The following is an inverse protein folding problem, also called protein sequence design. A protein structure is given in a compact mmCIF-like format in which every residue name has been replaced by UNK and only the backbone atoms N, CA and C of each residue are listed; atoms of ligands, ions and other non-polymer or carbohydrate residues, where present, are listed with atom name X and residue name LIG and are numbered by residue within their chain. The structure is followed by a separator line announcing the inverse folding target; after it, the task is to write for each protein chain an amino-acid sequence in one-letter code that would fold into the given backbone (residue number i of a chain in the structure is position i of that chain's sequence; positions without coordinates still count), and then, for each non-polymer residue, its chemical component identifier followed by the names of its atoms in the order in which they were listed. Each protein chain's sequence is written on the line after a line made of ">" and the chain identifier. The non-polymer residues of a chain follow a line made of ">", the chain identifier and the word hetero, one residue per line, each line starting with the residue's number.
data_IF_723660377810
#
_entry.id   IF_723660377810
#
_cell.length_a   1.000
_cell.length_b   1.000
_cell.length_c   1.000
_cell.angle_alpha   90.00
_cell.angle_beta   90.00
_cell.angle_gamma   90.00
#
_symmetry.space_group_name_H-M   'P 1'
#
loop_
_entity.id
_entity.type
_entity.pdbx_description
1 polymer ?
#
# COMPACT_ATOMS: atom_id res chain seq x y z
N UNK A 1 6.78 10.57 -19.51
CA UNK A 1 6.43 9.44 -18.61
C UNK A 1 6.48 8.75 -17.79
N UNK A 2 5.67 8.36 -16.32
CA UNK A 2 5.83 7.82 -15.72
C UNK A 2 5.92 6.45 -15.96
N UNK A 3 6.89 5.21 -15.58
CA UNK A 3 6.23 3.82 -15.87
C UNK A 3 5.82 3.37 -14.51
N UNK A 4 5.24 4.11 -13.25
CA UNK A 4 5.11 3.94 -12.21
C UNK A 4 3.13 4.12 -12.41
N UNK A 5 2.92 2.93 -11.26
CA UNK A 5 1.08 2.97 -11.35
C UNK A 5 0.58 4.13 -10.39
N UNK A 6 -0.18 5.03 -10.78
CA UNK A 6 -0.73 5.62 -9.57
C UNK A 6 -2.19 5.15 -8.56
N UNK A 7 -2.03 5.68 -7.90
CA UNK A 7 -2.69 5.36 -6.22
C UNK A 7 -4.30 4.47 -7.00
N UNK A 8 -4.76 5.10 -7.59
CA UNK A 8 -6.49 4.24 -8.18
C UNK A 8 -5.91 3.25 -8.64
N UNK A 9 -4.63 3.23 -10.30
CA UNK A 9 -4.47 1.77 -10.69
C UNK A 9 -3.77 0.72 -9.73
N UNK A 10 -3.25 1.21 -8.70
CA UNK A 10 -2.84 0.16 -7.55
C UNK A 10 -4.22 -0.38 -7.22
N UNK A 11 -4.86 0.29 -6.50
CA UNK A 11 -6.32 0.16 -5.73
C UNK A 11 -6.95 -1.11 -7.14
N UNK A 12 -7.27 -0.55 -8.03
CA UNK A 12 -8.23 -1.44 -8.86
C UNK A 12 -7.16 -2.54 -9.11
N UNK A 13 -6.09 -3.05 -9.62
CA UNK A 13 -5.30 -3.79 -9.64
C UNK A 13 -5.55 -4.79 -7.91
N UNK A 14 -5.15 -4.29 -6.67
CA UNK A 14 -5.57 -5.24 -5.47
C UNK A 14 -6.57 -6.02 -5.85
N UNK A 15 -7.72 -5.05 -6.67
CA UNK A 15 -9.35 -5.39 -6.21
C UNK A 15 -9.16 -6.96 -6.62
N UNK A 16 -8.44 -7.00 -7.59
CA UNK A 16 -8.33 -8.28 -8.90
C UNK A 16 -7.92 -9.65 -8.21
N UNK A 17 -7.33 -9.42 -6.98
CA UNK A 17 -6.83 -10.75 -6.13
C UNK A 17 -7.24 -11.06 -4.67
N UNK A 18 -7.22 -12.14 -4.71
CA UNK A 18 -7.67 -12.43 -2.82
C UNK A 18 -7.01 -10.88 -1.98
N UNK A 19 -7.99 -10.91 -1.02
CA UNK A 19 -7.60 -9.90 -0.11
C UNK A 19 -6.80 -10.18 0.76
N UNK A 20 -5.27 -9.65 0.82
CA UNK A 20 -4.23 -9.62 1.75
C UNK A 20 -4.89 -9.64 3.23
N UNK A 21 -3.91 -10.59 4.42
CA UNK A 21 -4.19 -10.18 5.90
C UNK A 21 -3.60 -8.78 6.10
N UNK A 22 -2.10 -8.19 5.13
CA UNK A 22 -1.26 -6.91 5.84
C UNK A 22 -0.83 -6.82 4.30
N UNK A 23 -0.89 -5.45 4.18
CA UNK A 23 0.13 -4.97 3.19
C UNK A 23 0.91 -4.01 3.50
N UNK A 24 2.31 -4.19 2.96
CA UNK A 24 3.23 -3.44 3.95
C UNK A 24 3.33 -1.97 2.54
N UNK A 25 3.43 -1.18 2.42
CA UNK A 25 3.40 0.11 1.25
C UNK A 25 5.06 0.53 1.58
N UNK A 26 5.80 0.20 0.60
CA UNK A 26 7.49 0.99 0.67
C UNK A 26 7.39 1.50 -0.78
N UNK A 27 8.74 2.02 -0.45
CA UNK A 27 9.12 3.13 -1.84
C UNK A 27 8.34 4.47 -2.23
N UNK A 28 8.40 5.50 -2.00
CA UNK A 28 7.34 6.65 -1.93
C UNK A 28 8.40 7.70 -0.88
N UNK A 29 7.83 9.12 -1.01
CA UNK A 29 7.89 10.28 -0.12
C UNK A 29 7.10 9.52 0.92
N UNK A 30 7.77 9.58 2.38
CA UNK A 30 6.55 9.27 3.77
C UNK A 30 5.50 9.23 3.57
N UNK A 31 5.28 10.60 3.54
CA UNK A 31 3.74 11.33 3.30
C UNK A 31 2.91 10.28 2.04
N UNK A 32 3.11 10.44 0.88
CA UNK A 32 2.52 9.55 -0.37
C UNK A 32 1.76 7.77 0.06
N UNK A 33 3.36 7.61 0.28
CA UNK A 33 3.00 6.40 1.38
C UNK A 33 2.03 6.48 2.04
N UNK A 34 1.84 6.85 3.19
CA UNK A 34 0.94 7.22 4.11
C UNK A 34 -0.29 7.46 4.13
N UNK A 35 -0.33 8.34 2.49
CA UNK A 35 -1.62 8.72 2.20
C UNK A 35 -2.22 7.28 1.22
N UNK A 36 -1.57 6.38 0.88
CA UNK A 36 -1.56 5.07 0.08
C UNK A 36 -1.83 4.12 1.06
N UNK A 37 -1.46 4.01 1.98
CA UNK A 37 -1.51 3.19 3.11
C UNK A 37 -3.22 3.48 3.95
N UNK A 38 -3.73 4.61 3.84
CA UNK A 38 -5.16 4.81 4.33
C UNK A 38 -5.97 4.34 3.60
N UNK A 39 -5.71 4.59 1.67
CA UNK A 39 -6.31 4.63 1.18
C UNK A 39 -6.95 3.03 0.94
N UNK A 40 -5.74 2.00 0.93
CA UNK A 40 -5.75 0.40 1.08
C UNK A 40 -6.87 0.38 2.20
N UNK A 41 -6.37 0.97 3.31
CA UNK A 41 -7.44 0.63 4.32
C UNK A 41 -8.94 1.30 4.80
N UNK A 42 -8.89 1.84 3.74
CA UNK A 42 -10.50 2.95 3.36
C UNK A 42 -11.09 2.14 2.26
N UNK A 43 -10.58 1.64 1.41
CA UNK A 43 -10.77 1.08 0.23
C UNK A 43 -11.39 -0.38 0.04
N UNK A 44 -10.28 -1.12 0.57
CA UNK A 44 -9.94 -2.67 0.65
C UNK A 44 -10.48 -3.20 1.72
N UNK A 45 -10.26 -2.42 2.94
CA UNK A 45 -10.72 -2.98 4.57
C UNK A 45 -9.79 -4.25 5.05
N UNK A 46 -8.42 -3.83 4.82
CA UNK A 46 -7.18 -4.64 4.87
C UNK A 46 -6.54 -3.76 5.18
N UNK A 47 -5.34 -4.49 6.52
CA UNK A 47 -4.21 -3.55 7.10
C UNK A 47 -3.44 -3.59 6.39
N UNK A 48 -2.57 -2.31 6.35
CA UNK A 48 -1.37 -1.38 5.82
C UNK A 48 -1.09 -0.93 6.82
N UNK A 49 0.55 -1.04 6.42
CA UNK A 49 1.29 -0.15 7.02
C UNK A 49 2.55 0.05 5.93
N UNK A 50 2.88 1.22 6.72
CA UNK A 50 3.99 1.75 5.83
C UNK A 50 5.60 1.45 7.21
N UNK A 51 6.26 0.30 6.48
CA UNK A 51 7.18 0.39 7.66
C UNK A 51 8.79 1.35 7.31
N UNK A 52 9.13 1.45 8.89
CA UNK A 52 10.13 2.31 8.38
C UNK A 52 11.51 1.98 7.95
N UNK A 53 12.60 2.65 7.64
CA UNK A 53 13.54 2.46 7.27
C UNK A 53 14.52 1.44 7.89
N UNK A 54 14.71 0.15 7.82
CA UNK A 54 15.28 -0.84 8.54
C UNK A 54 14.69 -1.46 9.43
N UNK A 55 13.40 -1.60 9.64
CA UNK A 55 12.27 -2.15 10.30
C UNK A 55 11.68 -3.54 10.04
N UNK A 56 12.10 -4.45 11.00
CA UNK A 56 11.79 -5.65 10.25
C UNK A 56 10.20 -6.12 11.02
N UNK A 57 9.54 -7.18 10.13
CA UNK A 57 8.43 -6.98 10.43
C UNK A 57 8.41 -8.50 10.51
N UNK A 58 7.57 -9.60 11.06
CA UNK A 58 7.42 -10.81 11.37
C UNK A 58 6.16 -11.09 10.40
N UNK A 59 6.34 -12.34 9.74
CA UNK A 59 5.14 -12.57 8.65
C UNK A 59 4.46 -13.77 9.27
#
# INVERSE_FOLDING_TARGET
>A
MSAHADARQTIDWMRTGSRPDMVYVTHGEPAVADALRLRIERELHCAARVPDHGEKVTI
#
